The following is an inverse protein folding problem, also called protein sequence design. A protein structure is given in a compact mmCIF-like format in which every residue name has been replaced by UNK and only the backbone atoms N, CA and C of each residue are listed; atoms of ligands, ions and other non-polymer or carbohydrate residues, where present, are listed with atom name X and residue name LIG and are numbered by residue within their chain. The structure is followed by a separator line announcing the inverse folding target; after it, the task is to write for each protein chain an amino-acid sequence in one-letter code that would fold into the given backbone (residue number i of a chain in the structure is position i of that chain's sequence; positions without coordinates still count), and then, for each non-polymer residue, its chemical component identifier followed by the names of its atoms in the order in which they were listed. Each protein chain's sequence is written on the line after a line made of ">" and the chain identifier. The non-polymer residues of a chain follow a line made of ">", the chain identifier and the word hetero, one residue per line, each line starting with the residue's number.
data_IF_495133382167
#
_entry.id   IF_495133382167
#
_cell.length_a   1.000
_cell.length_b   1.000
_cell.length_c   1.000
_cell.angle_alpha   90.00
_cell.angle_beta   90.00
_cell.angle_gamma   90.00
#
_symmetry.space_group_name_H-M   'P 1'
#
loop_
_entity.id
_entity.type
_entity.pdbx_description
1 polymer ?
#
# COMPACT_ATOMS: atom_id res chain seq x y z
N UNK A 1 110.36 -9.49 29.84
CA UNK A 1 109.17 -9.32 28.57
C UNK A 1 110.27 -8.35 28.02
N UNK A 2 110.37 -8.40 26.61
CA UNK A 2 111.40 -8.06 25.80
C UNK A 2 110.51 -6.57 25.28
N UNK A 3 111.13 -5.40 25.23
CA UNK A 3 111.36 -4.25 24.23
C UNK A 3 110.02 -4.27 22.84
N UNK A 4 110.61 -5.34 22.38
CA UNK A 4 109.63 -6.02 20.72
C UNK A 4 108.40 -6.54 20.96
N UNK A 5 108.21 -7.52 22.37
CA UNK A 5 107.23 -7.88 22.40
C UNK A 5 106.03 -6.89 22.94
N UNK A 6 106.45 -5.94 23.20
CA UNK A 6 105.54 -4.16 24.37
C UNK A 6 105.32 -3.63 22.83
N UNK A 7 105.68 -3.51 21.61
CA UNK A 7 105.96 -2.94 20.44
C UNK A 7 104.99 -3.56 19.53
N UNK A 8 105.06 -5.29 19.98
CA UNK A 8 104.14 -5.57 18.64
C UNK A 8 102.87 -5.81 19.24
N UNK A 9 102.73 -5.70 20.46
CA UNK A 9 101.31 -5.80 21.87
C UNK A 9 100.60 -4.22 21.25
N UNK A 10 101.51 -3.43 20.93
CA UNK A 10 101.19 -1.77 21.17
C UNK A 10 100.10 -1.58 19.27
N UNK A 11 100.70 -2.49 18.53
CA UNK A 11 100.64 -2.41 16.93
C UNK A 11 99.50 -3.67 16.67
N UNK A 12 99.85 -4.44 17.43
CA UNK A 12 98.36 -5.15 17.60
C UNK A 12 97.01 -4.42 17.89
N UNK A 13 96.85 -3.28 19.08
CA UNK A 13 96.10 -2.56 19.75
C UNK A 13 95.51 -1.70 18.42
N UNK A 14 96.25 -1.17 17.68
CA UNK A 14 96.32 -0.12 16.80
C UNK A 14 95.43 -0.79 15.83
N UNK A 15 96.01 -1.74 15.43
CA UNK A 15 95.51 -2.58 14.27
C UNK A 15 93.72 -2.45 14.49
N UNK A 16 93.40 -3.11 15.72
CA UNK A 16 91.77 -3.67 16.55
C UNK A 16 91.67 -2.27 15.77
N UNK A 17 92.09 -1.36 16.28
CA UNK A 17 90.97 -0.30 16.24
C UNK A 17 90.70 0.59 15.06
N UNK A 18 91.96 0.82 13.96
CA UNK A 18 91.37 0.92 12.67
C UNK A 18 90.37 0.37 11.66
N UNK A 19 90.85 -1.72 12.34
CA UNK A 19 89.77 -2.10 12.01
C UNK A 19 88.50 -2.15 12.25
N UNK A 20 87.98 -1.83 13.45
CA UNK A 20 86.71 -1.22 13.84
C UNK A 20 86.24 0.12 13.41
N UNK A 21 87.16 0.91 13.04
CA UNK A 21 86.84 2.31 12.31
C UNK A 21 86.62 1.95 10.70
N UNK A 22 87.50 1.38 10.13
CA UNK A 22 87.33 0.47 8.62
C UNK A 22 85.83 0.02 8.46
N UNK A 23 85.99 -0.98 9.44
CA UNK A 23 84.46 -1.51 9.41
C UNK A 23 83.46 -1.07 10.15
N UNK A 24 83.40 0.12 10.22
CA UNK A 24 82.00 0.88 10.60
C UNK A 24 82.14 1.64 9.61
N UNK A 25 82.86 2.37 8.77
CA UNK A 25 82.63 3.11 7.70
C UNK A 25 82.46 2.17 6.12
N UNK A 26 82.65 0.94 5.97
CA UNK A 26 82.12 -0.07 4.81
C UNK A 26 81.47 -0.88 5.01
N UNK A 27 79.74 -0.59 5.19
CA UNK A 27 79.46 -1.29 5.09
C UNK A 27 77.34 -0.97 4.29
N UNK A 28 78.56 -0.84 2.94
CA UNK A 28 77.48 -1.06 1.67
C UNK A 28 77.18 -2.63 1.89
N UNK A 29 76.00 -3.27 1.34
CA UNK A 29 75.03 -3.83 1.05
C UNK A 29 75.45 -5.34 1.53
N UNK A 30 74.29 -5.38 2.57
CA UNK A 30 73.63 -6.52 2.72
C UNK A 30 72.98 -6.87 4.29
N UNK A 31 71.99 -6.93 4.15
CA UNK A 31 70.73 -7.21 5.36
C UNK A 31 70.40 -6.16 6.48
N UNK A 32 69.10 -6.05 5.70
CA UNK A 32 67.89 -6.15 6.61
C UNK A 32 68.02 -6.35 8.30
N UNK A 33 67.88 -5.18 9.14
CA UNK A 33 66.84 -5.62 10.27
C UNK A 33 66.36 -3.95 10.92
N UNK A 34 65.57 -3.55 10.68
CA UNK A 34 64.35 -2.87 11.56
C UNK A 34 64.94 -1.10 12.19
N UNK A 35 64.27 -0.25 11.21
CA UNK A 35 63.82 0.68 12.73
C UNK A 35 63.01 1.54 11.59
N UNK A 36 61.77 1.80 11.51
CA UNK A 36 60.67 2.35 10.91
C UNK A 36 60.64 4.06 10.84
N UNK A 37 61.53 4.64 9.74
CA UNK A 37 61.38 5.52 9.26
C UNK A 37 60.35 6.15 8.47
N UNK A 38 58.93 6.39 9.33
CA UNK A 38 58.21 6.58 8.45
C UNK A 38 57.80 7.59 7.22
N UNK A 39 58.48 7.25 6.54
CA UNK A 39 58.77 7.96 5.28
C UNK A 39 57.34 8.26 4.62
N UNK A 40 56.87 9.99 5.09
CA UNK A 40 55.71 10.35 4.36
C UNK A 40 55.51 10.52 3.13
N UNK A 41 56.37 10.11 2.08
CA UNK A 41 56.14 9.54 0.78
C UNK A 41 55.12 8.77 0.55
N UNK A 42 54.52 7.74 1.36
CA UNK A 42 53.28 6.86 1.13
C UNK A 42 51.97 6.70 1.79
N UNK A 43 51.96 7.66 2.18
CA UNK A 43 50.83 7.90 3.00
C UNK A 43 49.60 8.06 2.26
N UNK A 44 49.73 9.03 1.57
CA UNK A 44 48.76 9.28 0.37
C UNK A 44 48.48 8.58 -0.69
N UNK A 45 49.09 7.27 -1.04
CA UNK A 45 49.07 5.78 -1.43
C UNK A 45 48.24 5.03 -0.83
N UNK A 46 48.76 4.84 0.27
CA UNK A 46 48.04 4.34 1.23
C UNK A 46 46.42 4.52 1.73
N UNK A 47 46.33 5.90 1.95
CA UNK A 47 44.97 6.31 2.20
C UNK A 47 44.29 6.11 0.64
N UNK A 48 45.13 6.37 -0.61
CA UNK A 48 43.72 6.08 -1.46
C UNK A 48 43.49 4.69 -1.36
N UNK A 49 44.24 3.87 -1.50
CA UNK A 49 44.18 2.23 -1.39
C UNK A 49 42.72 1.93 -0.44
N UNK A 50 42.97 2.12 0.66
CA UNK A 50 41.94 2.53 1.79
C UNK A 50 40.61 2.72 1.45
N UNK A 51 41.00 4.02 0.86
CA UNK A 51 39.53 4.67 0.68
C UNK A 51 39.24 3.56 -0.45
N UNK A 52 39.80 3.14 -1.58
CA UNK A 52 39.07 2.31 -2.86
C UNK A 52 38.74 0.78 -2.06
N UNK A 53 39.37 0.75 -0.93
CA UNK A 53 38.97 -0.32 -0.43
C UNK A 53 37.04 -0.31 0.44
N UNK A 54 37.40 1.13 1.31
CA UNK A 54 36.05 1.51 1.86
C UNK A 54 34.96 1.70 0.41
N UNK A 55 34.93 1.87 -0.75
CA UNK A 55 34.31 2.20 -1.01
C UNK A 55 34.07 0.48 -2.19
N UNK A 56 34.83 -0.13 -2.58
CA UNK A 56 34.12 -1.48 -2.73
C UNK A 56 33.79 -2.48 -1.42
N UNK A 57 33.99 -1.84 0.26
CA UNK A 57 33.22 -3.15 1.20
C UNK A 57 32.18 -2.19 0.53
N UNK A 58 31.18 -0.83 0.62
CA UNK A 58 30.04 -0.39 1.12
C UNK A 58 29.32 -0.64 -0.28
N UNK A 59 30.25 -0.78 -1.57
CA UNK A 59 29.35 -1.33 -2.90
C UNK A 59 29.16 -2.66 -2.58
N UNK A 60 29.55 -3.56 -2.17
CA UNK A 60 29.32 -4.91 -1.71
C UNK A 60 28.24 -4.99 -0.82
N UNK A 61 28.41 -4.30 0.16
CA UNK A 61 27.28 -4.19 1.45
C UNK A 61 25.91 -3.77 0.66
N UNK A 62 25.69 -2.68 0.32
CA UNK A 62 25.13 -1.96 -0.83
C UNK A 62 24.20 -2.98 -1.18
N UNK A 63 25.19 -3.85 -2.39
CA UNK A 63 24.40 -4.76 -2.86
C UNK A 63 23.69 -5.96 -2.50
N UNK A 64 24.47 -6.41 -1.02
CA UNK A 64 23.80 -7.85 -0.11
C UNK A 64 22.48 -6.78 0.69
N UNK A 65 22.44 -5.82 0.67
CA UNK A 65 21.60 -5.42 0.77
C UNK A 65 20.45 -5.32 0.09
N UNK A 66 20.45 -4.57 -0.88
CA UNK A 66 19.68 -4.91 -2.28
C UNK A 66 19.39 -5.89 -2.41
N UNK A 67 19.73 -7.15 -2.86
CA UNK A 67 19.56 -8.58 -2.97
C UNK A 67 18.58 -8.54 -2.04
N UNK A 68 19.09 -8.87 -0.25
CA UNK A 68 18.33 -8.97 0.71
C UNK A 68 16.60 -8.19 0.49
N UNK A 69 17.28 -7.27 0.40
CA UNK A 69 15.93 -6.40 0.32
C UNK A 69 14.83 -6.62 -0.78
N UNK A 70 15.21 -7.08 -2.26
CA UNK A 70 14.43 -7.74 -3.26
C UNK A 70 13.65 -8.98 -3.01
N UNK A 71 14.63 -9.78 -2.11
CA UNK A 71 14.55 -11.24 -2.17
C UNK A 71 13.14 -10.80 -0.68
N UNK A 72 13.30 -9.85 0.08
CA UNK A 72 12.25 -9.55 1.22
C UNK A 72 10.64 -8.65 0.80
N UNK A 73 11.16 -8.42 -0.16
CA UNK A 73 10.09 -7.62 -0.97
C UNK A 73 9.54 -8.56 -1.66
N UNK A 74 10.05 -9.32 -2.54
CA UNK A 74 9.41 -10.67 -3.45
C UNK A 74 8.29 -11.41 -2.52
N UNK A 75 8.97 -12.10 -1.38
CA UNK A 75 8.28 -12.71 -0.64
C UNK A 75 7.30 -12.08 -0.49
N UNK A 76 7.59 -10.36 0.58
CA UNK A 76 6.42 -9.62 1.05
C UNK A 76 4.90 -9.35 0.07
N UNK A 77 5.32 -9.27 -1.72
CA UNK A 77 4.48 -8.78 -2.20
C UNK A 77 3.93 -10.14 -2.79
N UNK A 78 4.42 -11.27 -2.62
CA UNK A 78 3.46 -12.82 -2.89
C UNK A 78 2.71 -13.05 -2.12
N UNK A 79 3.15 -12.64 -0.81
CA UNK A 79 2.00 -13.08 0.36
C UNK A 79 0.88 -12.09 0.09
N UNK A 80 1.31 -10.64 0.16
CA UNK A 80 0.43 -9.68 -0.24
C UNK A 80 -0.54 -10.49 -1.30
N UNK A 81 -0.41 -10.49 -2.59
CA UNK A 81 -0.96 -11.33 -3.33
C UNK A 81 -1.75 -12.29 -3.00
N UNK A 82 -1.38 -13.20 -2.28
CA UNK A 82 -2.40 -13.94 -1.51
C UNK A 82 -3.46 -13.95 -1.02
N UNK A 83 -3.26 -12.75 0.18
CA UNK A 83 -3.75 -12.36 1.31
C UNK A 83 -5.05 -11.28 0.17
N UNK A 84 -4.81 -10.77 -0.44
CA UNK A 84 -5.41 -9.72 -1.56
C UNK A 84 -6.42 -10.76 -2.59
N UNK A 85 -6.36 -11.79 -2.71
CA UNK A 85 -6.79 -12.86 -3.64
C UNK A 85 -7.76 -13.47 -2.76
N UNK A 86 -7.13 -14.22 -1.58
CA UNK A 86 -8.36 -14.50 -0.72
C UNK A 86 -9.18 -13.60 0.00
N UNK A 87 -8.77 -12.56 0.31
CA UNK A 87 -10.54 -11.03 0.62
C UNK A 87 -11.13 -10.91 -1.09
N UNK A 88 -10.00 -10.30 -2.10
CA UNK A 88 -11.32 -10.67 -3.02
C UNK A 88 -12.50 -11.83 -3.73
N UNK A 89 -11.70 -12.98 -3.43
CA UNK A 89 -13.00 -14.40 -3.01
C UNK A 89 -13.89 -14.04 -2.23
N UNK A 90 -13.60 -13.82 -0.86
CA UNK A 90 -14.46 -13.64 0.16
C UNK A 90 -15.50 -12.63 -0.07
N UNK A 91 -15.16 -11.15 -0.93
CA UNK A 91 -15.80 -9.96 -1.54
C UNK A 91 -16.77 -10.51 -2.23
N UNK A 92 -16.04 -11.35 -3.59
CA UNK A 92 -16.86 -11.94 -4.40
C UNK A 92 -18.42 -13.09 -4.50
N UNK A 93 -17.47 -13.79 -3.36
CA UNK A 93 -18.69 -14.47 -2.91
C UNK A 93 -19.91 -13.71 -1.91
N UNK A 94 -19.52 -12.85 -1.41
CA UNK A 94 -20.61 -11.97 -0.95
C UNK A 94 -21.28 -11.45 -1.78
N UNK A 95 -20.83 -10.58 -3.15
CA UNK A 95 -21.29 -10.04 -3.98
C UNK A 95 -22.18 -10.95 -4.70
N UNK A 96 -22.15 -12.25 -5.43
CA UNK A 96 -22.49 -13.22 -5.85
C UNK A 96 -23.88 -13.57 -5.09
N UNK A 97 -24.05 -14.12 -3.55
CA UNK A 97 -24.43 -13.90 -2.42
C UNK A 97 -26.08 -13.06 -2.29
N UNK A 98 -25.60 -12.12 -2.55
CA UNK A 98 -26.89 -10.68 -2.37
C UNK A 98 -27.31 -10.59 -3.94
N UNK A 99 -26.58 -10.79 -5.02
CA UNK A 99 -27.01 -10.63 -6.54
C UNK A 99 -28.05 -12.07 -6.28
N UNK A 100 -28.25 -12.82 -5.68
CA UNK A 100 -28.81 -14.29 -5.64
C UNK A 100 -29.90 -13.98 -4.78
N UNK A 101 -29.63 -13.30 -3.91
CA UNK A 101 -31.01 -12.61 -2.67
C UNK A 101 -31.75 -11.65 -3.50
N UNK A 102 -31.19 -10.68 -4.05
CA UNK A 102 -31.82 -9.52 -4.63
C UNK A 102 -32.30 -10.03 -5.90
N UNK A 103 -32.11 -11.54 -6.64
CA UNK A 103 -32.79 -11.80 -7.87
C UNK A 103 -33.92 -12.67 -7.25
N UNK A 104 -33.69 -13.14 -6.14
CA UNK A 104 -34.74 -14.10 -5.18
C UNK A 104 -35.71 -13.10 -5.48
N UNK A 105 -35.99 -12.22 -4.39
CA UNK A 105 -36.83 -11.40 -3.90
C UNK A 105 -36.99 -10.06 -5.20
N UNK A 106 -36.50 -10.27 -6.39
CA UNK A 106 -37.52 -9.80 -7.74
C UNK A 106 -37.99 -10.74 -8.56
N UNK A 107 -37.68 -12.33 -8.36
CA UNK A 107 -38.84 -13.20 -8.65
C UNK A 107 -40.00 -12.81 -7.95
N UNK A 108 -39.94 -13.77 -6.49
CA UNK A 108 -40.73 -13.46 -5.77
C UNK A 108 -41.81 -12.13 -5.63
N UNK A 109 -40.98 -10.57 -6.09
CA UNK A 109 -42.22 -9.35 -5.91
C UNK A 109 -43.25 -9.78 -7.40
N UNK A 110 -42.09 -10.65 -8.77
CA UNK A 110 -43.03 -10.56 -10.10
C UNK A 110 -44.02 -11.45 -9.70
N UNK A 111 -43.87 -12.41 -9.03
CA UNK A 111 -44.74 -13.42 -8.64
C UNK A 111 -46.12 -13.10 -7.61
N UNK A 112 -45.43 -12.54 -6.73
CA UNK A 112 -46.71 -11.75 -5.66
C UNK A 112 -47.41 -10.86 -6.62
N UNK A 113 -46.89 -9.74 -7.65
CA UNK A 113 -47.80 -9.37 -8.52
C UNK A 113 -48.49 -9.69 -9.70
N UNK A 114 -48.19 -11.01 -10.37
CA UNK A 114 -49.03 -11.61 -10.83
C UNK A 114 -49.95 -12.60 -9.93
N UNK A 115 -49.96 -12.92 -8.65
CA UNK A 115 -50.81 -13.89 -7.75
C UNK A 115 -51.95 -12.39 -7.56
N UNK A 116 -51.65 -11.17 -7.46
CA UNK A 116 -52.34 -10.10 -6.90
C UNK A 116 -53.64 -10.06 -8.22
N UNK A 117 -52.97 -9.80 -9.43
CA UNK A 117 -53.65 -9.77 -10.65
C UNK A 117 -54.53 -10.93 -10.82
N UNK A 118 -54.03 -12.08 -10.83
CA UNK A 118 -55.04 -12.83 -10.83
C UNK A 118 -55.81 -13.06 -9.82
N UNK A 119 -55.98 -13.13 -8.64
CA UNK A 119 -56.78 -12.63 -7.86
C UNK A 119 -57.74 -11.55 -7.64
N UNK A 120 -57.21 -10.52 -8.07
CA UNK A 120 -57.93 -9.45 -8.60
C UNK A 120 -58.78 -10.19 -9.37
N UNK A 121 -58.47 -10.65 -10.78
CA UNK A 121 -59.20 -11.13 -11.63
C UNK A 121 -60.72 -11.83 -11.56
N UNK A 122 -59.89 -12.96 -10.31
CA UNK A 122 -61.33 -13.79 -10.13
C UNK A 122 -61.87 -13.29 -9.21
N UNK A 123 -62.19 -12.54 -8.12
CA UNK A 123 -62.40 -11.89 -7.24
C UNK A 123 -63.41 -10.94 -8.27
N UNK A 124 -63.03 -10.35 -8.77
CA UNK A 124 -63.93 -9.12 -10.32
C UNK A 124 -64.90 -9.91 -10.44
N UNK A 125 -64.44 -10.99 -11.22
CA UNK A 125 -64.98 -12.14 -12.09
C UNK A 125 -66.50 -13.05 -11.39
N UNK A 126 -66.05 -13.00 -10.11
CA UNK A 126 -66.93 -13.38 -8.93
C UNK A 126 -67.63 -12.71 -8.39
N UNK A 127 -67.83 -11.11 -8.68
CA UNK A 127 -68.78 -10.09 -8.37
C UNK A 127 -69.14 -9.57 -9.76
N UNK A 128 -68.74 -9.90 -10.42
CA UNK A 128 -69.96 -9.95 -12.22
C UNK A 128 -70.79 -11.14 -12.31
N UNK A 129 -70.66 -11.98 -11.94
CA UNK A 129 -71.54 -13.40 -11.96
C UNK A 129 -72.22 -13.36 -10.60
N UNK A 130 -71.97 -12.58 -9.29
CA UNK A 130 -72.81 -12.31 -8.68
C UNK A 130 -74.08 -11.11 -8.37
N UNK A 131 -74.17 -10.09 -9.88
CA UNK A 131 -74.58 -9.30 -10.26
C UNK A 131 -76.22 -9.83 -10.87
N UNK A 132 -76.29 -10.59 -10.98
CA UNK A 132 -77.73 -11.57 -11.32
C UNK A 132 -78.70 -11.79 -9.92
N UNK A 133 -78.21 -11.98 -8.86
CA UNK A 133 -79.12 -12.31 -7.83
C UNK A 133 -78.48 -11.88 -6.36
N UNK A 134 -79.02 -11.35 -5.74
CA UNK A 134 -79.62 -11.32 -4.19
C UNK A 134 -79.05 -10.21 -3.18
N UNK A 135 -79.76 -9.34 -3.04
CA UNK A 135 -80.10 -8.08 -1.87
C UNK A 135 -79.81 -9.09 -0.71
N UNK A 136 -78.60 -8.02 0.19
CA UNK A 136 -79.41 -8.32 1.42
C UNK A 136 -78.38 -9.21 2.21
N UNK A 137 -77.01 -8.92 2.96
CA UNK A 137 -76.61 -8.52 4.57
C UNK A 137 -75.93 -7.65 5.23
N UNK A 138 -75.51 -7.63 6.02
CA UNK A 138 -75.29 -6.02 6.55
C UNK A 138 -73.58 -6.16 7.17
N UNK A 139 -73.08 -5.32 7.45
CA UNK A 139 -71.90 -5.02 8.13
C UNK A 139 -72.07 -5.11 9.78
N UNK A 140 -70.84 -5.06 10.13
CA UNK A 140 -69.75 -4.67 11.29
C UNK A 140 -69.33 -5.49 11.66
N UNK A 141 -67.54 -4.95 12.37
CA UNK A 141 -66.60 -3.85 12.80
C UNK A 141 -65.46 -4.21 12.73
N UNK A 142 -64.18 -3.75 12.20
CA UNK A 142 -63.91 -2.46 13.40
C UNK A 142 -62.49 -2.20 12.40
N UNK A 143 -62.33 -0.72 12.26
CA UNK A 143 -61.89 0.50 11.16
C UNK A 143 -60.18 0.53 12.48
N UNK A 144 -58.80 0.11 11.84
CA UNK A 144 -57.80 1.44 12.59
C UNK A 144 -57.34 1.38 11.38
N UNK A 145 -57.11 2.69 10.61
CA UNK A 145 -56.41 3.10 9.91
C UNK A 145 -54.79 3.30 10.45
N UNK A 146 -53.92 2.49 9.18
CA UNK A 146 -52.94 3.58 9.11
C UNK A 146 -52.36 2.89 7.89
N UNK A 147 -52.35 4.58 7.03
CA UNK A 147 -51.60 4.35 5.85
C UNK A 147 -50.11 4.04 5.91
N UNK A 148 -49.38 3.20 5.11
CA UNK A 148 -47.86 3.71 4.96
C UNK A 148 -47.60 2.43 3.82
N UNK A 149 -48.27 3.14 2.31
CA UNK A 149 -47.23 2.72 1.20
C UNK A 149 -45.47 3.40 1.16
N UNK A 150 -44.52 2.54 1.32
CA UNK A 150 -43.21 2.92 1.01
C UNK A 150 -43.34 2.95 -0.21
N UNK A 151 -44.31 3.71 -1.27
CA UNK A 151 -43.56 4.30 -2.01
C UNK A 151 -42.31 5.29 -1.69
N UNK A 152 -41.20 5.20 -1.39
CA UNK A 152 -40.25 6.14 -0.79
C UNK A 152 -40.27 6.86 -2.72
N UNK A 153 -41.44 7.38 -2.92
CA UNK A 153 -41.13 8.95 -3.79
C UNK A 153 -40.81 9.33 -2.94
N UNK A 154 -39.77 9.53 -2.58
CA UNK A 154 -38.68 10.29 -2.19
C UNK A 154 -38.87 11.66 -3.09
N UNK A 155 -39.85 12.61 -2.47
CA UNK A 155 -40.49 14.37 -2.91
C UNK A 155 -39.30 14.29 -2.44
N UNK A 156 -37.88 14.70 -2.53
CA UNK A 156 -37.45 15.84 -2.77
C UNK A 156 -37.57 16.29 -3.74
N UNK A 157 -37.80 17.73 -3.91
CA UNK A 157 -38.00 18.90 -4.06
C UNK A 157 -37.31 18.43 -5.60
N UNK A 158 -37.70 18.53 -7.04
CA UNK A 158 -36.60 18.64 -7.97
C UNK A 158 -35.72 20.02 -7.77
N UNK A 159 -34.83 19.50 -7.40
CA UNK A 159 -33.49 20.53 -7.69
C UNK A 159 -32.89 20.53 -9.16
N UNK A 160 -33.99 21.66 -10.09
CA UNK A 160 -33.26 22.36 -11.18
C UNK A 160 -31.97 22.50 -10.73
N UNK A 161 -30.92 21.53 -11.66
CA UNK A 161 -29.95 22.16 -11.40
C UNK A 161 -30.00 22.77 -12.82
N UNK A 162 -28.97 24.10 -12.57
CA UNK A 162 -28.78 25.03 -13.48
C UNK A 162 -27.23 24.52 -14.18
N UNK A 163 -27.75 24.35 -15.52
CA UNK A 163 -26.65 23.53 -16.41
C UNK A 163 -25.69 24.75 -16.32
N UNK A 164 -25.10 25.70 -15.81
CA UNK A 164 -23.92 26.47 -15.46
C UNK A 164 -23.48 26.10 -14.43
N UNK A 165 -23.36 25.53 -13.58
CA UNK A 165 -23.25 24.69 -12.84
C UNK A 165 -21.88 23.61 -12.95
N UNK A 166 -20.56 23.73 -12.32
CA UNK A 166 -19.77 22.46 -11.95
C UNK A 166 -20.61 21.26 -11.76
N UNK A 167 -19.44 20.34 -12.69
CA UNK A 167 -20.00 19.02 -12.03
C UNK A 167 -19.82 18.70 -10.30
N UNK A 168 -19.20 19.68 -9.83
CA UNK A 168 -18.87 19.14 -8.34
C UNK A 168 -19.71 20.17 -7.62
N UNK A 169 -20.20 20.96 -8.08
CA UNK A 169 -20.87 21.88 -7.12
C UNK A 169 -22.55 21.05 -7.14
N UNK A 170 -22.55 20.70 -8.56
CA UNK A 170 -24.17 19.44 -8.46
C UNK A 170 -24.08 19.20 -7.67
N UNK A 171 -22.82 18.13 -7.46
CA UNK A 171 -22.87 17.21 -6.23
C UNK A 171 -23.23 17.69 -5.09
N UNK A 172 -22.34 18.80 -4.12
CA UNK A 172 -22.60 19.34 -3.48
C UNK A 172 -24.25 20.20 -2.91
N UNK A 173 -24.75 20.14 -3.93
CA UNK A 173 -25.62 20.70 -3.62
C UNK A 173 -26.70 19.69 -3.88
N UNK A 174 -27.05 18.64 -4.44
CA UNK A 174 -27.33 17.07 -3.85
C UNK A 174 -27.69 16.64 -2.93
N UNK A 175 -26.10 17.05 -2.33
CA UNK A 175 -25.78 16.23 -0.68
C UNK A 175 -26.28 17.01 0.06
N UNK A 176 -26.12 18.16 0.20
CA UNK A 176 -27.11 19.15 1.09
C UNK A 176 -28.52 18.99 0.88
N UNK A 177 -28.97 18.86 0.09
CA UNK A 177 -30.30 18.12 -0.41
C UNK A 177 -30.62 17.13 0.61
N UNK A 178 -29.61 16.25 0.72
CA UNK A 178 -29.89 15.14 1.61
C UNK A 178 -30.24 14.03 0.66
N UNK A 179 -29.68 14.40 -0.78
CA UNK A 179 -29.32 13.00 -1.43
C UNK A 179 -27.88 12.09 -1.45
N UNK A 180 -28.60 10.93 -0.89
CA UNK A 180 -27.25 9.85 -0.84
C UNK A 180 -26.15 9.84 -2.47
N UNK A 181 -25.19 9.82 -1.67
CA UNK A 181 -23.76 9.41 -2.62
C UNK A 181 -24.18 8.89 -4.08
N UNK A 182 -24.80 7.68 -3.84
CA UNK A 182 -25.47 6.55 -4.55
C UNK A 182 -26.10 7.16 -5.80
N UNK A 183 -27.27 8.13 -5.20
CA UNK A 183 -28.45 8.65 -5.44
C UNK A 183 -27.64 9.92 -6.33
N UNK A 184 -26.95 10.63 -6.33
CA UNK A 184 -25.76 11.63 -6.88
C UNK A 184 -25.17 10.87 -7.63
N UNK A 185 -24.35 10.08 -7.55
CA UNK A 185 -24.03 9.39 -8.25
C UNK A 185 -24.52 8.70 -9.70
N UNK A 186 -26.02 8.56 -9.60
CA UNK A 186 -26.72 7.44 -10.74
C UNK A 186 -27.45 8.88 -11.26
N UNK A 187 -27.66 10.08 -10.60
CA UNK A 187 -28.14 11.72 -11.37
C UNK A 187 -27.16 12.23 -12.57
N UNK A 188 -26.10 12.05 -11.57
CA UNK A 188 -24.89 12.39 -12.41
C UNK A 188 -24.05 11.73 -13.40
N UNK A 189 -24.39 10.94 -13.40
CA UNK A 189 -23.97 9.96 -14.26
C UNK A 189 -21.92 9.25 -13.75
N UNK A 190 -21.59 9.47 -12.61
CA UNK A 190 -20.50 9.51 -12.28
C UNK A 190 -19.94 8.70 -11.41
N UNK A 191 -18.73 8.09 -11.55
CA UNK A 191 -18.22 7.31 -10.24
C UNK A 191 -18.58 7.71 -9.05
N UNK A 192 -19.05 6.43 -7.95
CA UNK A 192 -19.61 6.72 -6.45
C UNK A 192 -18.20 7.19 -5.52
N UNK A 193 -17.48 6.41 -5.71
CA UNK A 193 -15.47 6.78 -5.68
C UNK A 193 -15.34 8.39 -5.60
N UNK A 194 -15.51 9.42 -6.88
CA UNK A 194 -15.66 9.95 -7.44
C UNK A 194 -16.74 11.33 -6.54
N UNK A 195 -17.95 10.66 -6.43
CA UNK A 195 -18.64 11.47 -5.38
C UNK A 195 -18.18 11.70 -3.75
N UNK A 196 -18.15 10.21 -3.58
CA UNK A 196 -17.36 10.60 -2.34
C UNK A 196 -16.21 11.03 -2.01
N UNK A 197 -15.33 11.09 -2.63
CA UNK A 197 -13.97 12.13 -2.22
C UNK A 197 -14.47 13.68 -2.47
N UNK A 198 -15.21 13.89 -3.06
CA UNK A 198 -15.34 15.26 -3.76
C UNK A 198 -16.73 16.14 -2.39
N UNK A 199 -17.79 15.23 -2.30
CA UNK A 199 -18.22 15.10 -0.83
C UNK A 199 -16.99 15.29 0.59
N UNK A 200 -16.22 14.52 0.73
CA UNK A 200 -15.47 14.45 1.88
C UNK A 200 -13.84 15.65 1.83
N UNK A 201 -14.02 15.81 1.12
CA UNK A 201 -12.67 17.20 0.47
C UNK A 201 -13.70 18.58 1.03
N UNK A 202 -15.28 18.39 0.56
CA UNK A 202 -16.06 19.52 1.07
C UNK A 202 -16.84 19.84 2.03
N UNK A 203 -16.37 18.54 2.87
CA UNK A 203 -17.29 18.70 4.21
C UNK A 203 -15.46 18.89 5.37
N UNK A 204 -14.62 19.13 5.07
CA UNK A 204 -13.44 18.99 5.67
C UNK A 204 -13.35 17.60 6.72
N UNK A 205 -14.02 16.51 6.53
CA UNK A 205 -13.44 15.25 7.29
C UNK A 205 -12.38 14.52 6.64
N UNK A 206 -10.84 14.72 6.94
CA UNK A 206 -10.48 14.09 7.10
C UNK A 206 -9.64 13.23 7.57
#
# INVERSE_FOLDING_TARGET
>A
MGTVEIVLLVIGIICVIVGIILGITDNNDHDKDMNPAVSDYDAASQVSKVSQTIDNIIEQKMQDIEDKTEARLDKLSNTKILEMNEYADGVLKEINRNHNEVMFMYDMLNEKDKEIKTTVKDVNGTRMNRNTNAYSEKKSHNKQSVQNKPSVKNDIAEVILDDALSSNEKIIKLYNSGYRDVDIAKRLKMGVGEVRLIINLSSGNN
#
